data_IF_445701992112
#
_entry.id   IF_445701992112
#
_cell.length_a   1.000
_cell.length_b   1.000
_cell.length_c   1.000
_cell.angle_alpha   90.00
_cell.angle_beta   90.00
_cell.angle_gamma   90.00
#
_symmetry.space_group_name_H-M   'P 1'
#
loop_
_entity.id
_entity.type
_entity.pdbx_description
1 polymer ?
#
# COMPACT_ATOMS: atom_id res chain seq x y z
N UNK A 1 -8.11 -7.78 7.94
CA UNK A 1 -7.32 -7.12 7.05
C UNK A 1 -8.21 -6.27 6.29
N UNK A 2 -8.24 -4.73 6.36
CA UNK A 2 -8.66 -3.98 5.54
C UNK A 2 -8.92 -4.37 3.73
N UNK A 3 -9.56 -3.68 3.39
CA UNK A 3 -9.59 -4.00 2.00
C UNK A 3 -8.28 -3.40 1.00
N UNK A 4 -7.89 -4.42 -0.15
CA UNK A 4 -6.80 -3.31 -0.90
C UNK A 4 -7.26 -2.09 -1.32
N UNK A 5 -8.38 -1.58 -1.31
CA UNK A 5 -8.80 0.12 -2.10
C UNK A 5 -8.84 1.07 -0.35
N UNK A 6 -9.19 0.56 0.77
CA UNK A 6 -8.34 1.32 1.34
C UNK A 6 -7.34 1.49 1.86
N UNK A 7 -6.28 0.61 1.93
CA UNK A 7 -4.73 1.13 1.60
C UNK A 7 -4.26 1.87 0.37
N UNK A 8 -4.71 1.89 -0.89
CA UNK A 8 -4.54 2.73 -1.82
C UNK A 8 -5.11 4.39 -0.78
N UNK A 9 -6.33 4.47 -0.51
CA UNK A 9 -6.69 6.06 -0.27
C UNK A 9 -5.84 6.18 1.15
N UNK A 10 -5.16 5.46 2.03
CA UNK A 10 -4.69 5.91 2.76
C UNK A 10 -3.08 6.18 2.07
N UNK A 11 -2.24 5.67 1.32
CA UNK A 11 -1.53 5.91 0.60
C UNK A 11 -1.42 7.28 0.12
N UNK A 12 -2.84 7.35 -0.82
CA UNK A 12 -3.24 8.74 -1.42
C UNK A 12 -2.92 10.17 -0.05
N UNK A 13 -3.33 9.87 0.80
CA UNK A 13 -3.72 10.72 2.02
C UNK A 13 -2.41 11.03 2.70
N UNK A 14 -1.29 10.08 2.86
CA UNK A 14 -0.36 10.35 3.20
C UNK A 14 0.82 11.15 2.11
N UNK A 15 0.73 11.17 0.65
CA UNK A 15 0.79 12.20 -0.16
C UNK A 15 0.56 13.46 -0.15
N UNK A 16 -0.72 13.49 -0.10
CA UNK A 16 -1.32 15.27 0.22
C UNK A 16 -1.35 15.68 1.24
N UNK A 17 -0.21 15.31 2.32
CA UNK A 17 0.23 16.36 3.48
C UNK A 17 0.96 16.73 2.88
N UNK A 18 0.84 18.29 3.02
CA UNK A 18 1.73 19.15 2.18
C UNK A 18 3.17 19.20 2.62
N UNK A 19 3.94 18.65 1.72
CA UNK A 19 5.45 19.14 1.62
C UNK A 19 5.57 20.46 1.52
N UNK A 20 5.63 21.69 2.18
CA UNK A 20 5.34 23.14 2.18
C UNK A 20 7.21 23.74 1.84
N UNK A 21 7.66 22.80 2.28
CA UNK A 21 9.53 23.19 2.14
C UNK A 21 10.21 21.85 2.01
N UNK A 22 10.63 21.35 0.74
CA UNK A 22 11.37 19.92 1.06
C UNK A 22 12.89 20.14 1.30
N UNK A 23 13.29 21.20 1.92
CA UNK A 23 14.11 21.24 2.70
C UNK A 23 14.06 21.19 4.84
N UNK A 24 12.71 21.07 4.47
CA UNK A 24 11.71 20.74 6.13
C UNK A 24 10.91 19.26 5.81
N UNK A 25 11.07 18.34 5.16
CA UNK A 25 10.62 17.64 5.52
C UNK A 25 9.88 16.47 6.40
N UNK A 26 9.44 15.88 6.86
CA UNK A 26 8.76 15.13 7.83
C UNK A 26 9.63 14.02 8.45
N UNK A 27 10.20 13.87 9.31
CA UNK A 27 11.45 12.72 9.37
C UNK A 27 10.37 12.54 10.86
N UNK A 28 10.74 10.62 10.72
CA UNK A 28 10.51 10.58 12.33
C UNK A 28 11.54 9.54 12.78
N UNK A 29 12.22 9.86 13.65
CA UNK A 29 13.60 9.42 14.73
C UNK A 29 13.20 8.69 15.66
N UNK A 30 13.81 7.16 16.05
CA UNK A 30 13.69 6.17 16.89
C UNK A 30 14.92 6.12 17.89
N UNK A 31 14.74 6.09 19.18
CA UNK A 31 15.86 5.58 19.74
C UNK A 31 14.98 4.72 20.73
N UNK A 32 16.60 3.55 21.01
CA UNK A 32 16.21 2.91 22.34
C UNK A 32 16.38 3.01 23.37
N UNK A 33 17.12 3.73 23.17
CA UNK A 33 17.67 4.28 25.15
C UNK A 33 17.33 5.52 25.31
N UNK A 34 17.35 6.22 26.52
CA UNK A 34 16.85 7.56 26.74
C UNK A 34 18.02 8.24 27.10
N UNK A 35 18.61 9.10 26.07
CA UNK A 35 19.54 9.97 26.22
C UNK A 35 19.98 10.50 27.72
N UNK A 36 20.97 10.33 28.09
CA UNK A 36 21.46 10.55 29.40
C UNK A 36 21.85 12.25 29.63
N UNK A 37 21.26 12.71 30.62
CA UNK A 37 21.47 14.28 30.91
C UNK A 37 22.11 14.54 30.52
N UNK A 38 23.85 14.29 29.95
CA UNK A 38 24.91 14.96 30.00
C UNK A 38 25.59 15.28 28.28
N UNK A 39 25.29 16.18 27.79
CA UNK A 39 26.10 17.14 27.01
C UNK A 39 26.08 16.71 25.45
N UNK A 40 25.59 16.18 24.81
CA UNK A 40 26.19 15.98 23.47
C UNK A 40 25.16 16.72 22.46
N UNK A 41 25.68 17.46 21.98
CA UNK A 41 25.64 18.45 20.84
C UNK A 41 25.14 17.80 19.32
N UNK A 42 24.08 18.36 18.91
CA UNK A 42 23.90 17.66 17.44
C UNK A 42 24.44 18.25 16.69
N UNK A 43 24.95 17.92 15.23
CA UNK A 43 25.02 18.00 13.79
C UNK A 43 24.08 17.74 13.06
N UNK A 44 23.54 18.41 12.10
CA UNK A 44 22.75 18.20 11.01
C UNK A 44 23.78 17.43 9.94
N UNK A 45 23.78 16.21 9.70
CA UNK A 45 24.50 15.61 8.48
C UNK A 45 23.82 16.15 7.09
N UNK A 46 24.50 17.25 6.61
CA UNK A 46 24.22 17.46 4.78
C UNK A 46 24.23 18.74 4.78
N UNK A 47 24.39 19.71 5.58
CA UNK A 47 24.67 21.14 5.50
C UNK A 47 26.08 21.60 5.29
N UNK A 48 26.10 22.18 4.13
CA UNK A 48 28.10 23.27 3.91
C UNK A 48 27.97 24.21 4.50
N UNK A 49 26.65 25.03 5.45
CA UNK A 49 26.71 25.96 6.23
C UNK A 49 27.26 25.52 7.78
N UNK A 50 28.26 26.11 8.41
CA UNK A 50 28.75 26.47 9.85
C UNK A 50 27.63 25.69 11.39
N UNK A 51 28.70 24.55 11.73
CA UNK A 51 27.87 24.29 13.12
C UNK A 51 27.34 25.14 13.62
N UNK A 52 26.10 25.77 13.92
CA UNK A 52 25.78 26.14 14.53
C UNK A 52 24.89 25.40 15.70
N UNK A 53 25.46 25.08 17.00
CA UNK A 53 24.25 23.83 17.72
C UNK A 53 22.89 24.37 18.13
N UNK A 54 22.16 23.88 17.59
CA UNK A 54 20.67 24.36 17.68
C UNK A 54 20.28 24.40 19.01
N UNK A 55 19.47 25.09 19.57
CA UNK A 55 18.67 24.86 20.57
C UNK A 55 18.04 23.28 20.78
N UNK A 56 18.35 22.62 22.20
CA UNK A 56 18.07 20.88 22.23
C UNK A 56 16.60 20.62 21.92
N UNK A 57 16.26 20.16 20.72
CA UNK A 57 15.10 19.57 21.47
C UNK A 57 14.84 18.59 22.01
N UNK A 58 13.50 18.85 23.33
CA UNK A 58 13.43 17.75 24.02
C UNK A 58 13.45 16.16 23.50
N UNK A 59 14.78 15.56 23.60
CA UNK A 59 14.58 14.29 23.02
C UNK A 59 13.76 13.44 24.03
N UNK A 60 13.04 12.36 22.77
CA UNK A 60 11.78 11.83 23.38
C UNK A 60 12.35 10.77 24.34
N UNK A 61 11.24 10.62 25.56
CA UNK A 61 11.59 9.35 26.80
C UNK A 61 12.10 7.93 25.92
N UNK A 62 12.66 7.12 26.64
CA UNK A 62 12.76 5.56 26.09
C UNK A 62 11.96 4.86 25.09
N UNK A 63 12.50 4.62 24.19
CA UNK A 63 11.83 3.87 23.22
C UNK A 63 10.69 4.48 22.59
N UNK A 64 10.70 5.74 22.74
CA UNK A 64 9.54 6.73 21.83
C UNK A 64 10.30 7.70 20.59
N UNK A 65 9.21 7.65 19.73
CA UNK A 65 9.19 7.90 18.75
C UNK A 65 9.49 9.48 18.70
N UNK A 66 10.34 10.21 17.66
CA UNK A 66 10.12 11.90 17.46
C UNK A 66 9.86 12.38 16.18
N UNK A 67 8.66 12.75 15.86
CA UNK A 67 8.40 13.77 14.42
C UNK A 67 9.25 14.93 14.45
N UNK A 68 10.52 15.22 13.23
CA UNK A 68 10.95 16.08 13.19
C UNK A 68 10.30 16.83 11.71
N UNK A 69 10.71 18.31 11.73
CA UNK A 69 10.04 18.69 10.45
C UNK A 69 8.87 19.09 10.14
N UNK A 70 8.75 19.93 9.22
CA UNK A 70 7.08 20.24 8.81
C UNK A 70 6.66 21.05 9.13
N UNK A 71 5.58 21.52 9.22
CA UNK A 71 4.89 22.79 10.16
C UNK A 71 4.14 21.52 11.31
N UNK A 72 3.19 22.22 12.27
CA UNK A 72 2.61 21.28 13.46
C UNK A 72 1.17 21.08 12.67
N UNK A 73 0.45 21.66 11.90
CA UNK A 73 -0.20 21.18 11.07
C UNK A 73 -0.51 19.88 10.45
N UNK A 74 1.03 19.54 9.60
CA UNK A 74 1.39 18.50 8.90
C UNK A 74 1.63 17.35 9.75
N UNK A 75 2.33 17.66 11.17
CA UNK A 75 2.50 16.43 11.88
C UNK A 75 1.29 15.85 12.74
N UNK A 76 0.00 16.82 12.43
CA UNK A 76 -1.37 16.51 13.36
C UNK A 76 -2.12 15.49 11.82
N UNK A 77 -1.84 16.23 11.02
CA UNK A 77 -2.13 15.27 9.51
C UNK A 77 -1.84 14.31 9.88
N UNK A 78 -0.48 14.17 9.70
CA UNK A 78 0.37 12.73 9.82
C UNK A 78 -0.16 11.71 10.80
N UNK A 79 -0.35 12.17 12.00
CA UNK A 79 -0.47 11.21 12.89
C UNK A 79 -1.81 10.83 12.96
N UNK A 80 -2.89 11.80 12.64
CA UNK A 80 -4.13 11.34 12.24
C UNK A 80 -4.46 9.89 11.00
N UNK A 81 -3.78 10.43 10.19
CA UNK A 81 -3.04 9.50 8.90
C UNK A 81 -2.80 7.88 9.73
N UNK A 82 -1.75 8.23 10.77
CA UNK A 82 -1.17 6.95 10.39
C UNK A 82 -2.09 6.32 11.84
N UNK A 83 -3.05 6.88 12.62
CA UNK A 83 -3.82 6.16 13.42
C UNK A 83 -4.90 5.57 12.75
N UNK A 84 -5.42 6.05 11.60
CA UNK A 84 -6.55 5.25 11.08
C UNK A 84 -5.67 3.62 10.15
N UNK A 85 -4.23 4.27 9.63
CA UNK A 85 -3.39 2.74 9.19
C UNK A 85 -3.40 2.10 10.21
N UNK A 86 -3.40 1.86 11.55
CA UNK A 86 -2.98 1.43 12.66
C UNK A 86 -3.96 0.83 13.23
N UNK A 87 -5.13 1.16 13.51
CA UNK A 87 -6.55 0.39 13.56
C UNK A 87 -6.96 -0.28 12.62
N UNK A 88 -6.77 -0.13 11.11
CA UNK A 88 -6.64 -1.45 9.96
C UNK A 88 -5.49 -2.71 9.93
N UNK A 89 -4.12 -2.56 10.86
CA UNK A 89 -3.54 -3.41 10.99
C UNK A 89 -4.08 -4.22 12.81
N UNK A 90 -5.14 -3.76 12.96
CA UNK A 90 -5.22 -4.09 14.27
C UNK A 90 -4.73 -3.57 15.47
N UNK A 91 -4.00 -2.56 15.32
CA UNK A 91 -3.60 -1.91 16.78
C UNK A 91 -4.52 -0.99 17.47
N UNK A 92 -4.56 -1.05 18.67
CA UNK A 92 -5.71 -0.06 19.58
C UNK A 92 -5.50 1.22 19.15
N UNK A 93 -6.75 1.89 18.92
CA UNK A 93 -6.78 3.53 18.45
C UNK A 93 -6.73 4.63 19.06
N UNK A 94 -5.65 4.46 20.35
CA UNK A 94 -5.85 4.67 21.29
C UNK A 94 -4.47 5.97 21.11
N UNK A 95 -3.83 7.07 22.38
CA UNK A 95 -2.85 7.99 21.67
C UNK A 95 -1.56 7.27 21.14
N UNK A 96 -0.72 6.38 21.67
CA UNK A 96 -0.25 5.38 20.88
C UNK A 96 -0.59 4.83 19.32
N UNK A 97 -1.50 5.02 18.76
CA UNK A 97 -2.18 4.17 17.58
C UNK A 97 -0.53 4.71 16.29
N UNK A 98 -0.24 6.02 16.60
CA UNK A 98 0.62 6.67 15.56
C UNK A 98 2.06 6.41 15.58
N UNK A 99 2.16 5.55 17.00
CA UNK A 99 3.80 5.00 17.66
C UNK A 99 3.98 3.64 16.75
N UNK A 100 2.38 2.95 16.84
CA UNK A 100 2.33 1.69 17.10
C UNK A 100 2.51 1.98 14.71
N UNK A 101 2.32 2.74 14.74
CA UNK A 101 2.14 2.73 13.15
C UNK A 101 3.51 2.51 12.51
N UNK A 102 4.72 3.51 13.47
CA UNK A 102 5.99 4.19 12.75
C UNK A 102 6.87 2.39 13.87
N UNK A 103 6.52 2.11 14.34
CA UNK A 103 6.76 0.38 14.46
C UNK A 103 6.63 -0.33 13.44
N UNK A 104 5.50 -0.26 12.98
CA UNK A 104 5.73 -1.07 11.36
C UNK A 104 6.24 -0.51 10.50
N UNK A 105 6.53 0.87 10.33
CA UNK A 105 7.54 1.12 9.29
C UNK A 105 8.82 0.58 9.54
N UNK A 106 9.40 0.31 11.23
CA UNK A 106 10.48 0.44 11.36
C UNK A 106 10.95 -1.10 11.01
N UNK A 107 10.38 -1.98 11.82
CA UNK A 107 9.82 -3.87 11.26
C UNK A 107 9.88 -3.94 9.44
N UNK A 108 8.96 -3.31 8.99
CA UNK A 108 8.42 -3.75 7.21
C UNK A 108 9.31 -2.75 6.78
N UNK A 109 9.78 -1.45 6.42
CA UNK A 109 9.71 -0.82 5.41
C UNK A 109 11.29 -0.99 5.11
N UNK A 110 11.41 -0.76 3.90
CA UNK A 110 12.52 -0.52 3.29
C UNK A 110 13.11 1.21 3.54
N UNK A 111 12.86 2.10 3.72
CA UNK A 111 12.98 3.24 4.01
C UNK A 111 13.49 3.25 5.74
N UNK A 112 13.41 2.49 6.55
CA UNK A 112 14.18 2.71 7.91
C UNK A 112 15.52 2.25 7.38
N UNK A 113 15.82 3.81 7.97
CA UNK A 113 17.64 3.43 8.23
C UNK A 113 18.28 3.06 9.33
N UNK A 114 18.57 2.20 9.97
CA UNK A 114 18.89 1.59 11.32
C UNK A 114 20.13 1.68 10.96
N UNK A 115 21.21 1.59 12.56
CA UNK A 115 22.68 1.11 12.53
C UNK A 115 23.58 2.52 13.21
N UNK A 116 22.80 3.43 13.34
CA UNK A 116 23.35 4.37 14.27
C UNK A 116 23.99 3.48 15.66
N UNK A 117 25.08 2.71 15.84
CA UNK A 117 25.26 2.34 17.33
C UNK A 117 25.33 3.48 17.66
N UNK A 118 25.08 4.52 19.09
CA UNK A 118 25.85 5.29 19.96
C UNK A 118 26.34 5.13 21.29
N UNK A 119 27.60 4.47 21.33
CA UNK A 119 28.10 4.17 22.59
C UNK A 119 28.54 5.48 23.70
N UNK A 120 27.58 5.49 24.21
CA UNK A 120 27.52 6.44 25.30
C UNK A 120 27.92 5.57 26.56
N UNK A 121 29.56 6.42 27.14
CA UNK A 121 29.96 6.23 28.29
C UNK A 121 28.65 6.60 29.40
N UNK A 122 28.25 5.76 30.50
CA UNK A 122 27.77 6.41 31.64
C UNK A 122 28.84 7.11 32.82
N UNK A 123 28.13 7.31 33.60
CA UNK A 123 29.15 8.09 34.67
C UNK A 123 29.79 7.25 35.55
N UNK A 124 29.21 5.58 35.65
CA UNK A 124 30.15 4.60 36.03
C UNK A 124 31.28 3.87 35.47
N UNK A 125 31.23 4.41 34.03
CA UNK A 125 32.11 3.81 33.07
C UNK A 125 30.92 2.88 32.41
N UNK A 126 30.30 2.48 32.36
CA UNK A 126 29.21 1.22 31.20
C UNK A 126 28.85 2.21 30.21
N UNK A 127 29.30 1.34 28.82
CA UNK A 127 28.98 1.38 27.55
C UNK A 127 27.92 0.96 27.62
N UNK A 128 26.75 1.92 27.22
CA UNK A 128 25.63 1.53 27.00
C UNK A 128 25.47 2.01 25.54
N UNK A 129 25.23 0.38 24.62
CA UNK A 129 25.00 0.51 23.19
C UNK A 129 23.71 0.82 22.86
N UNK A 130 23.33 2.34 22.18
CA UNK A 130 22.03 2.65 21.70
C UNK A 130 21.83 2.17 20.07
N UNK A 131 20.54 1.36 19.97
CA UNK A 131 20.15 1.01 18.69
C UNK A 131 19.55 2.88 18.18
N UNK A 132 19.60 3.49 17.07
CA UNK A 132 18.90 4.59 16.99
C UNK A 132 18.66 4.08 15.50
N UNK A 133 17.53 5.02 15.17
CA UNK A 133 17.19 5.19 13.67
C UNK A 133 16.55 6.09 12.89
N UNK A 134 15.99 6.12 11.58
CA UNK A 134 15.11 7.15 11.01
C UNK A 134 14.45 6.57 10.12
N UNK A 135 13.16 7.09 9.92
CA UNK A 135 12.72 7.51 8.82
C UNK A 135 12.47 8.54 7.71
N UNK A 136 13.27 8.79 7.17
CA UNK A 136 13.24 10.26 6.44
C UNK A 136 12.03 10.12 5.19
N UNK A 137 11.43 11.23 4.96
CA UNK A 137 10.33 11.72 4.59
C UNK A 137 8.88 11.02 4.43
N UNK A 138 8.66 10.64 6.19
CA UNK A 138 7.68 9.64 6.67
C UNK A 138 6.32 9.95 5.84
N UNK A 139 6.30 10.77 5.79
CA UNK A 139 4.83 10.78 4.44
C UNK A 139 4.93 9.89 3.22
N UNK A 140 6.08 9.77 2.77
CA UNK A 140 6.28 9.18 1.43
C UNK A 140 6.84 7.60 1.47
N UNK A 141 7.61 7.47 2.76
CA UNK A 141 7.67 6.03 3.48
C UNK A 141 6.67 5.41 4.11
N UNK A 142 5.52 6.06 4.67
CA UNK A 142 4.12 5.72 5.34
C UNK A 142 3.24 5.04 3.82
N UNK A 143 3.40 5.84 2.52
CA UNK A 143 2.51 5.77 1.76
C UNK A 143 3.29 4.33 0.84
N UNK A 144 4.35 4.47 0.65
CA UNK A 144 5.14 2.92 -0.02
C UNK A 144 4.83 1.46 1.02
N UNK A 145 4.96 1.86 2.46
CA UNK A 145 4.00 0.84 3.20
C UNK A 145 2.71 0.88 2.91
N UNK A 146 2.25 1.49 2.81
CA UNK A 146 0.82 1.57 2.50
C UNK A 146 0.52 0.48 0.94
N UNK A 147 1.19 0.72 0.25
CA UNK A 147 1.45 0.18 -1.03
C UNK A 147 1.75 -1.56 -1.06
N UNK A 148 2.30 -1.69 -0.25
CA UNK A 148 3.13 -3.03 0.57
C UNK A 148 1.56 -3.83 1.15
N UNK A 149 0.65 -3.00 1.95
CA UNK A 149 -0.01 -3.79 2.63
C UNK A 149 -1.20 -3.98 1.72
N UNK A 150 -1.75 -3.28 0.52
CA UNK A 150 -2.18 -3.55 -0.28
C UNK A 150 -2.05 -4.46 -1.09
N UNK A 151 -1.44 -4.60 -1.91
CA UNK A 151 -0.44 -6.20 -2.18
C UNK A 151 -0.73 -7.19 -1.44
N UNK A 152 -0.23 -7.57 0.07
CA UNK A 152 -0.07 -8.25 0.69
C UNK A 152 -2.07 -8.51 1.08
N UNK A 153 -2.77 -7.66 1.32
CA UNK A 153 -4.79 -8.06 0.95
C UNK A 153 -4.97 -8.46 0.42
N UNK A 154 -4.45 -7.83 -1.22
CA UNK A 154 -5.00 -8.72 -2.79
C UNK A 154 -5.05 -10.02 -2.35
N UNK A 155 -3.21 -10.46 -2.31
CA UNK A 155 -3.19 -11.40 -2.22
C UNK A 155 -3.71 -12.41 -1.06
N UNK A 156 -4.22 -12.12 -0.02
CA UNK A 156 -5.08 -12.91 1.04
C UNK A 156 -6.26 -12.78 0.16
N UNK A 157 -7.00 -11.98 -0.24
CA UNK A 157 -8.15 -11.96 -1.07
C UNK A 157 -8.60 -12.91 -2.09
N UNK A 158 -7.15 -13.04 -2.70
CA UNK A 158 -7.15 -13.92 -3.94
C UNK A 158 -7.12 -15.41 -3.53
N UNK A 159 -6.44 -15.70 -2.33
CA UNK A 159 -6.11 -17.00 -1.69
C UNK A 159 -7.37 -17.65 -1.28
N UNK A 160 -7.91 -16.41 -0.37
CA UNK A 160 -9.52 -16.88 -0.14
C UNK A 160 -10.64 -17.76 -1.22
N UNK A 161 -10.98 -16.39 -2.14
CA UNK A 161 -11.67 -17.30 -3.39
C UNK A 161 -11.00 -18.75 -3.91
N UNK A 162 -9.75 -18.60 -3.92
CA UNK A 162 -9.05 -19.62 -4.18
C UNK A 162 -9.26 -21.10 -3.76
N UNK A 163 -9.66 -21.24 -2.18
CA UNK A 163 -9.67 -22.11 -1.44
C UNK A 163 -11.06 -22.15 -0.82
N UNK A 164 -11.96 -21.22 -1.36
CA UNK A 164 -13.77 -21.61 -1.63
C UNK A 164 -14.30 -22.44 -2.65
N UNK A 165 -13.18 -22.52 -3.60
CA UNK A 165 -13.36 -23.72 -4.87
C UNK A 165 -13.06 -25.19 -4.66
N UNK A 166 -12.44 -25.18 -3.04
CA UNK A 166 -12.23 -26.96 -2.71
C UNK A 166 -13.64 -27.42 -1.91
N UNK A 167 -14.74 -26.68 -1.97
CA UNK A 167 -15.82 -27.46 -0.70
C UNK A 167 -16.95 -27.25 -1.92
N UNK A 168 -17.31 -28.94 -2.23
CA UNK A 168 -18.91 -28.59 -2.92
C UNK A 168 -19.59 -28.48 -1.85
N UNK A 169 -20.32 -27.46 -1.31
CA UNK A 169 -21.36 -27.66 -0.15
C UNK A 169 -22.67 -27.90 -1.64
N UNK A 170 -23.80 -28.87 -0.99
CA UNK A 170 -24.80 -28.77 -1.29
C UNK A 170 -25.80 -28.01 -1.54
N UNK A 171 -26.65 -27.93 -2.96
CA UNK A 171 -27.82 -26.87 -3.21
C UNK A 171 -28.18 -26.72 -2.18
N UNK A 172 -28.98 -25.31 -2.06
CA UNK A 172 -30.24 -25.07 -1.90
C UNK A 172 -31.05 -23.61 -2.22
N UNK A 173 -32.21 -24.21 -2.58
CA UNK A 173 -32.95 -23.02 -3.78
C UNK A 173 -32.75 -21.61 -3.83
N UNK A 174 -32.85 -21.20 -4.62
CA UNK A 174 -33.26 -19.58 -5.13
C UNK A 174 -34.34 -19.13 -4.71
N UNK A 175 -34.65 -17.90 -3.65
CA UNK A 175 -35.98 -16.88 -3.36
C UNK A 175 -35.51 -16.16 -4.20
N UNK A 176 -36.05 -15.45 -4.86
CA UNK A 176 -36.43 -13.81 -5.71
C UNK A 176 -36.68 -13.00 -4.76
N UNK A 177 -35.91 -11.77 -4.86
CA UNK A 177 -36.90 -10.52 -4.47
C UNK A 177 -36.39 -9.31 -5.22
N UNK A 178 -36.96 -8.40 -5.79
CA UNK A 178 -37.03 -7.37 -6.67
C UNK A 178 -37.16 -6.29 -5.46
N UNK A 179 -36.94 -5.27 -6.17
CA UNK A 179 -36.62 -3.77 -5.89
C UNK A 179 -36.12 -2.86 -4.72
N UNK A 180 -35.30 -2.10 -6.00
CA UNK A 180 -35.04 -0.59 -5.43
C UNK A 180 -34.18 0.07 -6.46
N UNK A 181 -34.53 1.04 -7.17
CA UNK A 181 -34.61 1.79 -8.67
C UNK A 181 -32.99 2.07 -8.09
N UNK A 182 -32.57 2.68 -9.33
CA UNK A 182 -31.28 2.89 -9.64
C UNK A 182 -30.63 4.30 -9.77
N UNK A 183 -29.24 4.14 -9.06
CA UNK A 183 -28.10 4.95 -9.33
C UNK A 183 -27.12 4.75 -10.60
N UNK A 184 -26.63 5.68 -11.70
CA UNK A 184 -26.29 5.21 -11.90
C UNK A 184 -24.82 5.28 -11.61
N UNK A 185 -24.63 3.66 -12.17
CA UNK A 185 -23.74 2.60 -13.22
C UNK A 185 -22.21 2.80 -12.09
N UNK A 186 -22.25 1.94 -11.02
CA UNK A 186 -21.19 0.88 -10.75
C UNK A 186 -21.26 -0.29 -11.24
N UNK A 187 -22.25 -0.59 -12.03
CA UNK A 187 -22.91 -1.78 -12.35
C UNK A 187 -21.74 -2.47 -13.13
N UNK A 188 -20.91 -1.64 -13.80
CA UNK A 188 -19.83 -2.04 -14.99
C UNK A 188 -18.83 -3.14 -14.47
N UNK A 189 -18.31 -2.40 -13.45
CA UNK A 189 -17.40 -2.40 -12.76
C UNK A 189 -17.55 -4.06 -12.10
N UNK A 190 -18.44 -4.25 -11.45
CA UNK A 190 -18.83 -5.68 -10.53
C UNK A 190 -19.03 -7.02 -11.88
N UNK A 191 -19.97 -6.60 -12.97
CA UNK A 191 -19.71 -7.26 -14.15
C UNK A 191 -18.64 -7.36 -15.03
N UNK A 192 -17.66 -6.66 -15.33
CA UNK A 192 -16.33 -6.58 -15.98
C UNK A 192 -15.69 -8.23 -15.06
N UNK A 193 -15.52 -7.42 -13.63
CA UNK A 193 -14.89 -8.47 -12.93
C UNK A 193 -15.52 -9.85 -13.11
N UNK A 194 -16.78 -9.76 -12.76
CA UNK A 194 -17.03 -11.30 -12.76
C UNK A 194 -17.13 -11.97 -13.87
N UNK A 195 -17.04 -11.38 -15.26
CA UNK A 195 -16.81 -11.85 -16.64
C UNK A 195 -15.34 -12.46 -16.83
N UNK A 196 -14.46 -11.87 -16.15
CA UNK A 196 -12.83 -12.64 -16.13
C UNK A 196 -12.88 -13.41 -15.34
N UNK A 197 -13.54 -13.71 -14.35
CA UNK A 197 -13.70 -14.29 -13.09
C UNK A 197 -14.12 -15.84 -13.45
N UNK A 198 -15.45 -15.84 -14.22
CA UNK A 198 -16.23 -16.74 -15.20
C UNK A 198 -15.54 -17.13 -16.53
N UNK A 199 -14.52 -16.49 -17.05
CA UNK A 199 -13.41 -16.96 -18.23
C UNK A 199 -12.69 -17.45 -17.69
N UNK A 200 -12.00 -17.17 -16.58
CA UNK A 200 -10.79 -17.81 -15.59
C UNK A 200 -11.41 -19.28 -15.18
N UNK A 201 -12.13 -19.18 -14.30
CA UNK A 201 -12.47 -20.97 -14.02
C UNK A 201 -13.16 -21.63 -15.82
N UNK A 202 -13.90 -20.98 -16.61
CA UNK A 202 -13.75 -22.21 -17.39
C UNK A 202 -12.72 -22.55 -18.28
N UNK A 203 -11.27 -21.67 -18.40
CA UNK A 203 -10.35 -21.87 -18.77
C UNK A 203 -9.54 -23.39 -17.84
N UNK A 204 -10.05 -22.99 -16.14
CA UNK A 204 -9.09 -24.04 -15.84
C UNK A 204 -9.80 -25.83 -15.81
N UNK A 205 -11.38 -25.30 -16.22
CA UNK A 205 -12.25 -26.66 -16.22
C UNK A 205 -11.46 -27.21 -17.97
N UNK A 206 -11.65 -26.59 -19.06
CA UNK A 206 -11.58 -26.95 -20.17
C UNK A 206 -10.02 -26.92 -21.14
N UNK A 207 -8.83 -26.61 -19.83
CA UNK A 207 -7.53 -26.48 -20.62
C UNK A 207 -6.21 -27.12 -19.50
N UNK A 208 -5.40 -27.67 -19.57
CA UNK A 208 -4.42 -28.38 -18.74
C UNK A 208 -4.03 -26.81 -18.33
N UNK A 209 -3.55 -25.75 -18.86
CA UNK A 209 -2.76 -24.83 -18.71
C UNK A 209 -3.52 -23.65 -17.41
N UNK A 210 -2.53 -23.45 -16.46
CA UNK A 210 -3.03 -22.71 -15.70
C UNK A 210 -2.84 -21.35 -16.16
N UNK A 211 -3.99 -21.11 -16.68
CA UNK A 211 -4.68 -19.24 -16.99
C UNK A 211 -4.69 -18.70 -16.06
N UNK A 212 -3.68 -17.33 -15.79
CA UNK A 212 -4.14 -16.39 -14.91
C UNK A 212 -4.06 -14.96 -15.39
N UNK A 213 -5.10 -13.73 -14.31
CA UNK A 213 -5.59 -12.13 -15.25
C UNK A 213 -4.25 -11.84 -15.88
N UNK A 214 -2.97 -12.10 -15.41
CA UNK A 214 -2.03 -11.94 -15.89
C UNK A 214 -1.89 -12.25 -17.74
N UNK A 215 -2.15 -13.21 -17.82
CA UNK A 215 -2.45 -13.71 -19.26
C UNK A 215 -3.23 -12.63 -20.18
N UNK A 216 -4.55 -12.73 -19.63
CA UNK A 216 -5.61 -11.68 -20.08
C UNK A 216 -5.28 -10.44 -20.82
N UNK A 217 -4.29 -9.80 -19.88
CA UNK A 217 -3.80 -8.64 -19.52
C UNK A 217 -2.55 -8.26 -20.66
N UNK A 218 -1.70 -9.28 -20.82
CA UNK A 218 -0.66 -9.60 -21.75
C UNK A 218 -1.21 -10.00 -23.16
N UNK A 219 -2.26 -10.88 -23.44
CA UNK A 219 -3.11 -11.50 -24.51
C UNK A 219 -3.57 -10.16 -25.11
N UNK A 220 -4.35 -9.36 -24.24
CA UNK A 220 -4.63 -7.74 -24.85
C UNK A 220 -3.44 -7.09 -25.29
N UNK A 221 -2.37 -6.72 -25.04
CA UNK A 221 -1.47 -6.33 -25.80
C UNK A 221 -0.71 -5.13 -24.62
N UNK A 222 -1.67 -5.46 -23.43
CA UNK A 222 -1.00 -4.17 -22.41
C UNK A 222 0.80 -5.18 -21.38
N UNK A 223 1.45 -4.37 -20.91
CA UNK A 223 2.86 -4.35 -20.70
C UNK A 223 2.39 -4.44 -19.06
N UNK A 224 1.75 -3.18 -18.85
CA UNK A 224 1.56 -2.93 -17.42
C UNK A 224 -0.09 -3.25 -17.27
N UNK A 225 -0.05 -3.05 -15.97
CA UNK A 225 -1.11 -3.54 -15.20
C UNK A 225 -2.37 -3.04 -14.89
N UNK A 226 -2.08 -1.57 -15.43
CA UNK A 226 -3.04 -0.37 -14.64
C UNK A 226 -4.11 0.16 -16.15
N UNK A 227 -4.14 -0.49 -16.55
CA UNK A 227 -5.12 -0.41 -17.83
C UNK A 227 -6.31 -1.55 -17.70
N UNK A 228 -5.66 -2.67 -17.64
CA UNK A 228 -6.73 -3.90 -17.24
C UNK A 228 -7.47 -3.70 -15.60
N UNK A 229 -6.73 -2.80 -14.63
CA UNK A 229 -7.04 -2.68 -13.63
C UNK A 229 -8.29 -1.67 -13.67
N UNK A 230 -8.36 -0.36 -14.57
CA UNK A 230 -8.92 0.77 -14.89
C UNK A 230 -10.20 -0.06 -15.50
N UNK A 231 -9.75 -0.97 -16.54
CA UNK A 231 -11.11 -2.17 -17.29
C UNK A 231 -12.17 -2.52 -16.50
N UNK A 232 -11.46 -3.38 -15.61
CA UNK A 232 -12.45 -4.00 -14.34
C UNK A 232 -12.82 -3.11 -13.36
N UNK A 233 -12.59 -2.24 -13.38
CA UNK A 233 -13.04 -1.11 -11.85
C UNK A 233 -13.79 -0.20 -12.75
N UNK A 234 -14.37 -0.44 -14.20
CA UNK A 234 -15.18 0.26 -15.09
C UNK A 234 -15.19 1.63 -15.25
N UNK A 235 -13.81 2.20 -14.34
CA UNK A 235 -13.06 3.81 -14.78
C UNK A 235 -12.57 3.92 -15.95
N UNK A 236 -13.67 4.21 -16.96
CA UNK A 236 -13.53 4.53 -18.10
C UNK A 236 -12.57 5.76 -18.38
N UNK A 237 -12.01 6.22 -19.41
CA UNK A 237 -11.25 7.45 -19.92
C UNK A 237 -12.12 8.50 -20.33
N UNK A 238 -12.15 9.52 -19.56
CA UNK A 238 -12.64 10.89 -19.75
C UNK A 238 -12.04 11.65 -21.32
N UNK A 239 -13.08 12.21 -22.08
CA UNK A 239 -12.19 13.21 -22.90
C UNK A 239 -11.28 14.34 -22.05
N UNK A 240 -10.00 13.94 -23.01
CA UNK A 240 -8.65 14.92 -22.01
C UNK A 240 -7.90 14.57 -20.89
N UNK A 241 -8.27 13.41 -20.57
CA UNK A 241 -8.06 12.53 -18.97
C UNK A 241 -6.74 11.37 -20.01
N UNK A 242 -5.80 11.43 -19.36
CA UNK A 242 -4.61 10.39 -19.91
C UNK A 242 -4.62 8.95 -18.64
N UNK A 243 -5.93 9.11 -18.20
CA UNK A 243 -6.33 7.81 -17.15
C UNK A 243 -7.30 7.13 -16.99
N UNK A 244 -7.77 6.08 -17.11
CA UNK A 244 -8.80 5.23 -17.17
C UNK A 244 -8.74 4.36 -18.75
N UNK A 245 -9.60 3.59 -18.64
CA UNK A 245 -9.99 2.25 -19.75
C UNK A 245 -10.31 2.78 -20.92
N UNK A 246 -9.85 3.06 -21.90
CA UNK A 246 -10.30 3.19 -23.24
C UNK A 246 -11.30 2.13 -24.26
N UNK A 247 -11.82 2.99 -24.68
CA UNK A 247 -12.72 1.96 -25.90
C UNK A 247 -12.16 0.68 -26.28
N UNK A 248 -10.83 1.24 -26.74
CA UNK A 248 -9.97 -0.07 -27.54
C UNK A 248 -9.68 -0.72 -26.34
N UNK A 249 -9.27 -0.63 -25.42
CA UNK A 249 -9.43 -1.59 -24.02
C UNK A 249 -10.68 -2.08 -24.22
N UNK A 250 -11.55 -1.96 -23.85
CA UNK A 250 -13.05 -2.53 -23.73
C UNK A 250 -13.19 -3.78 -24.75
N UNK A 251 -13.01 -3.36 -25.84
CA UNK A 251 -13.27 -4.00 -27.19
C UNK A 251 -12.30 -5.44 -27.01
N UNK A 252 -11.22 -5.02 -26.63
CA UNK A 252 -10.17 -6.19 -26.65
C UNK A 252 -10.17 -6.90 -25.35
N UNK A 253 -10.85 -6.65 -24.38
CA UNK A 253 -11.19 -6.76 -23.22
C UNK A 253 -12.35 -7.81 -23.49
N UNK A 254 -13.03 -7.75 -24.02
CA UNK A 254 -14.60 -8.36 -24.76
C UNK A 254 -14.19 -9.87 -25.22
N UNK A 255 -13.40 -9.10 -26.84
CA UNK A 255 -12.94 -9.86 -27.69
C UNK A 255 -12.65 -11.60 -27.23
N UNK A 256 -11.18 -11.26 -26.14
CA UNK A 256 -10.66 -12.57 -25.35
C UNK A 256 -11.51 -13.22 -24.54
N UNK A 257 -12.46 -12.36 -24.24
CA UNK A 257 -13.93 -13.50 -23.10
C UNK A 257 -14.36 -14.01 -23.81
N UNK A 258 -14.84 -13.44 -24.71
CA UNK A 258 -15.87 -14.00 -25.60
C UNK A 258 -15.46 -15.47 -26.39
N UNK A 259 -14.01 -15.90 -26.67
CA UNK A 259 -13.09 -17.01 -27.31
C UNK A 259 -13.19 -18.07 -26.18
N UNK A 260 -13.04 -19.19 -26.85
CA UNK A 260 -13.29 -20.56 -26.10
C UNK A 260 -12.01 -20.43 -25.33
N UNK A 261 -11.98 -20.98 -24.36
CA UNK A 261 -10.54 -21.66 -23.49
C UNK A 261 -9.65 -22.00 -24.47
N UNK A 262 -9.89 -22.95 -25.08
CA UNK A 262 -8.78 -23.72 -26.33
C UNK A 262 -8.20 -22.44 -27.42
N UNK A 263 -9.26 -21.58 -27.72
CA UNK A 263 -8.58 -20.71 -28.69
C UNK A 263 -7.72 -19.58 -28.34
N UNK A 264 -8.44 -19.49 -26.77
CA UNK A 264 -7.87 -18.49 -26.02
C UNK A 264 -5.92 -19.10 -25.52
N UNK A 265 -5.88 -20.61 -25.30
CA UNK A 265 -4.92 -21.54 -25.08
C UNK A 265 -3.99 -21.15 -26.20
N UNK A 266 -4.39 -21.57 -27.23
CA UNK A 266 -3.56 -21.30 -28.37
C UNK A 266 -3.02 -19.88 -28.76
N UNK A 267 -3.97 -18.40 -28.65
CA UNK A 267 -2.87 -17.23 -28.49
C UNK A 267 -2.29 -16.95 -27.27
N UNK A 268 -2.08 -17.66 -26.40
CA UNK A 268 -1.19 -17.43 -25.62
C UNK A 268 0.02 -17.92 -25.76
N UNK A 269 0.12 -19.16 -26.71
CA UNK A 269 1.04 -20.05 -27.32
C UNK A 269 2.13 -19.21 -28.38
N UNK A 270 1.10 -18.93 -29.51
CA UNK A 270 1.21 -18.02 -30.44
C UNK A 270 1.96 -16.75 -30.02
N UNK A 271 1.67 -16.13 -28.92
CA UNK A 271 2.14 -14.89 -28.11
C UNK A 271 3.38 -15.41 -27.63
N UNK A 272 4.02 -16.55 -27.19
CA UNK A 272 4.83 -16.48 -26.63
C UNK A 272 4.98 -16.29 -25.03
N UNK A 273 3.69 -16.36 -24.75
CA UNK A 273 3.04 -15.85 -23.11
C UNK A 273 2.95 -17.26 -22.15
N UNK A 274 2.92 -18.44 -22.80
CA UNK A 274 2.87 -19.61 -22.09
C UNK A 274 3.51 -20.31 -23.22
#
# INVERSE_FOLDING_TARGET
>A
MANPTFWADLAARFRAIPDTDPRNSLDAYWCSTGWGDGSEYWFLRGGTESRKPLPKPECPPLGQWLLRGGAESERDLFQSVARLGAAALGGSGGEDAYTFWLDCLRRDSIDFHGGGCLEGSNTDGTITASETGSVQNVCEASARYCSRCEAVAFEAEQKRFNRADLHPTPAVPIQTQEGTEPFPSNGHATQRRAQVDAFLLKCHRETSVKVIRKHLRMAAGHKASRQFQYWQAGTDRLPGKRRGATREDDRKFRALLTMSPVEFVALLREKGIV
#
